data_IF_128290723554
#
_entry.id   IF_128290723554
#
_cell.length_a   1.000
_cell.length_b   1.000
_cell.length_c   1.000
_cell.angle_alpha   90.00
_cell.angle_beta   90.00
_cell.angle_gamma   90.00
#
_symmetry.space_group_name_H-M   'P 1'
#
loop_
_entity.id
_entity.type
_entity.pdbx_description
1 polymer ?
#
# COMPACT_ATOMS: atom_id res chain seq x y z
N UNK A 1 -20.48 5.08 0.83
CA UNK A 1 -19.24 5.56 0.75
C UNK A 1 -18.53 5.20 -0.58
N UNK A 2 -18.06 5.71 -1.53
CA UNK A 2 -17.01 4.85 -2.46
C UNK A 2 -15.71 4.78 -2.46
N UNK A 3 -15.37 3.44 -1.82
CA UNK A 3 -14.34 2.75 -1.35
C UNK A 3 -12.79 2.96 -2.39
N UNK A 4 -12.11 3.92 -1.77
CA UNK A 4 -11.21 4.42 -2.82
C UNK A 4 -9.73 4.09 -2.46
N UNK A 5 -9.10 2.93 -3.24
CA UNK A 5 -7.61 3.32 -2.95
C UNK A 5 -6.40 3.90 -2.81
N UNK A 6 -5.67 3.83 -1.72
CA UNK A 6 -4.39 5.11 -1.46
C UNK A 6 -2.96 4.69 -1.78
N UNK A 7 -2.24 5.16 -1.83
CA UNK A 7 -0.79 5.07 -2.27
C UNK A 7 0.11 6.10 -1.88
N UNK A 8 1.11 5.81 -0.60
CA UNK A 8 2.03 7.15 -0.18
C UNK A 8 3.44 6.18 -0.02
N UNK A 9 4.25 6.91 -0.61
CA UNK A 9 5.58 6.37 -0.63
C UNK A 9 6.10 7.88 0.33
N UNK A 10 7.29 7.20 1.68
CA UNK A 10 7.87 7.78 2.44
C UNK A 10 9.08 7.15 2.51
N UNK A 11 9.84 7.78 3.28
CA UNK A 11 11.33 7.53 3.58
C UNK A 11 11.49 8.26 5.25
N UNK A 12 11.82 7.12 5.85
CA UNK A 12 12.44 7.39 7.54
C UNK A 12 13.30 6.01 7.53
N UNK A 13 14.34 5.93 8.99
CA UNK A 13 14.98 5.21 9.20
C UNK A 13 14.22 3.74 9.82
N UNK A 14 13.08 4.08 10.16
CA UNK A 14 11.97 2.90 10.38
C UNK A 14 11.18 3.14 9.80
N UNK A 15 10.24 1.95 10.01
CA UNK A 15 9.04 1.93 9.29
C UNK A 15 7.99 2.95 9.70
N UNK A 16 7.64 2.89 11.04
CA UNK A 16 6.88 3.84 11.63
C UNK A 16 7.12 5.25 11.68
N UNK A 17 8.50 5.58 11.45
CA UNK A 17 9.18 6.77 11.03
C UNK A 17 8.79 7.37 9.46
N UNK A 18 8.62 6.73 8.60
CA UNK A 18 8.23 6.44 6.98
C UNK A 18 6.49 6.40 7.32
N UNK A 19 6.38 6.24 8.00
CA UNK A 19 4.46 6.22 8.39
C UNK A 19 4.20 7.46 8.73
N UNK A 20 4.66 8.39 9.48
CA UNK A 20 4.47 9.59 10.25
C UNK A 20 4.56 10.67 9.74
N UNK A 21 6.05 10.59 8.78
CA UNK A 21 6.54 11.08 7.84
C UNK A 21 4.87 11.47 6.44
N UNK A 22 4.65 9.85 6.13
CA UNK A 22 3.74 10.12 4.99
C UNK A 22 2.35 10.60 5.20
N UNK A 23 1.88 10.38 6.54
CA UNK A 23 0.91 10.76 7.55
C UNK A 23 0.84 12.03 6.96
N UNK A 24 1.92 12.69 8.03
CA UNK A 24 1.85 14.49 8.12
C UNK A 24 2.01 15.37 6.67
N UNK A 25 2.66 14.47 5.56
CA UNK A 25 2.36 14.96 4.04
C UNK A 25 0.98 14.65 3.62
N UNK A 26 0.21 13.74 4.00
CA UNK A 26 -1.06 13.48 3.72
C UNK A 26 -2.27 14.64 4.02
N UNK A 27 -2.11 14.55 5.43
CA UNK A 27 -2.80 15.87 6.18
C UNK A 27 -2.06 17.20 5.83
N UNK A 28 -0.80 17.27 5.32
CA UNK A 28 -0.56 19.07 5.03
C UNK A 28 -1.75 18.99 3.55
N UNK A 29 -1.64 18.38 2.95
CA UNK A 29 -2.42 18.16 1.21
C UNK A 29 -4.07 18.19 1.90
N UNK A 30 -4.32 17.32 2.38
CA UNK A 30 -5.89 17.23 2.59
C UNK A 30 -7.13 17.94 3.89
N UNK A 31 -5.85 17.97 4.96
CA UNK A 31 -6.51 17.98 6.01
C UNK A 31 -7.17 16.67 6.36
N UNK A 32 -8.52 17.29 7.71
CA UNK A 32 -9.01 15.93 8.22
C UNK A 32 -9.64 14.90 7.19
N UNK A 33 -9.95 15.28 5.67
CA UNK A 33 -10.39 14.58 4.55
C UNK A 33 -9.23 13.85 3.76
N UNK A 34 -8.00 13.51 4.63
CA UNK A 34 -7.04 12.92 4.27
C UNK A 34 -7.10 11.43 4.47
N UNK A 35 -6.84 10.56 3.24
CA UNK A 35 -7.00 8.91 3.62
C UNK A 35 -6.11 8.40 4.62
N UNK A 36 -4.57 9.05 5.01
CA UNK A 36 -4.17 8.22 6.24
C UNK A 36 -4.63 9.07 7.51
N UNK A 37 -5.52 9.87 7.33
CA UNK A 37 -5.86 10.20 8.94
C UNK A 37 -6.68 9.49 9.38
N UNK A 38 -7.93 8.82 8.60
CA UNK A 38 -8.28 8.03 9.09
C UNK A 38 -7.91 6.36 9.21
N UNK A 39 -6.66 5.99 9.07
CA UNK A 39 -5.93 4.96 9.15
C UNK A 39 -4.76 4.53 9.96
N UNK A 40 -5.03 5.43 10.81
CA UNK A 40 -3.22 5.74 11.54
C UNK A 40 -2.62 3.98 11.73
N UNK A 41 -3.55 3.13 11.87
CA UNK A 41 -3.08 1.77 12.21
C UNK A 41 -2.32 1.02 11.05
N UNK A 42 -1.00 0.59 11.26
CA UNK A 42 -0.03 0.23 9.98
C UNK A 42 0.41 -1.18 10.54
N UNK A 43 0.66 -1.89 9.21
CA UNK A 43 1.16 -3.08 9.62
C UNK A 43 2.12 -3.40 8.32
N UNK A 44 3.46 -3.69 8.72
CA UNK A 44 4.45 -3.76 7.58
C UNK A 44 4.33 -5.14 6.95
N UNK A 45 4.17 -5.51 5.97
CA UNK A 45 4.08 -7.04 4.90
C UNK A 45 5.55 -6.79 4.32
N UNK A 46 5.87 -8.45 3.98
CA UNK A 46 7.08 -8.34 3.35
C UNK A 46 6.73 -9.56 1.93
N UNK A 47 6.91 -8.60 0.41
CA UNK A 47 6.61 -8.96 -0.73
C UNK A 47 7.40 -10.92 -0.58
N UNK A 48 6.77 -11.41 -1.29
CA UNK A 48 7.46 -12.96 -1.71
C UNK A 48 8.61 -12.79 -1.92
N UNK A 49 9.43 -13.70 -2.61
CA UNK A 49 10.38 -14.11 -2.85
C UNK A 49 10.07 -13.84 -4.43
N UNK A 50 11.31 -13.26 -4.95
CA UNK A 50 11.03 -13.15 -6.49
C UNK A 50 9.88 -12.03 -7.01
N UNK A 51 9.20 -11.53 -5.94
CA UNK A 51 7.91 -10.63 -6.16
C UNK A 51 8.27 -9.37 -5.91
N UNK A 52 8.34 -7.98 -6.61
CA UNK A 52 8.49 -6.84 -6.18
C UNK A 52 7.28 -6.14 -5.20
N UNK A 53 7.90 -5.58 -4.34
CA UNK A 53 6.27 -4.82 -3.42
C UNK A 53 5.54 -4.08 -4.34
N UNK A 54 6.23 -3.23 -5.50
CA UNK A 54 5.05 -2.46 -6.38
C UNK A 54 4.25 -3.69 -6.85
N UNK A 55 4.54 -4.90 -7.49
CA UNK A 55 4.12 -6.04 -7.94
C UNK A 55 3.19 -6.39 -6.84
N UNK A 56 3.66 -6.57 -5.99
CA UNK A 56 2.57 -7.61 -4.28
C UNK A 56 1.28 -6.19 -4.20
N UNK A 57 1.71 -4.42 -3.84
CA UNK A 57 0.66 -4.00 -3.54
C UNK A 57 -0.09 -4.20 -5.01
N UNK A 58 -0.21 -4.25 -6.38
CA UNK A 58 -1.14 -3.96 -7.35
C UNK A 58 -2.00 -5.37 -7.30
N UNK A 59 -1.27 -6.28 -6.59
CA UNK A 59 -2.16 -7.73 -6.55
C UNK A 59 -2.96 -7.48 -5.36
N UNK A 60 -2.84 -6.60 -4.34
CA UNK A 60 -3.57 -6.27 -3.14
C UNK A 60 -4.47 -5.74 -3.78
N UNK A 61 -4.10 -4.29 -4.54
CA UNK A 61 -4.96 -2.92 -4.77
C UNK A 61 -6.46 -3.97 -6.11
N UNK A 62 -5.44 -5.03 -6.76
CA UNK A 62 -6.57 -5.35 -7.62
C UNK A 62 -7.81 -6.69 -7.03
N UNK A 63 -7.44 -7.28 -5.65
CA UNK A 63 -8.38 -8.17 -4.83
C UNK A 63 -9.07 -6.87 -3.96
N UNK A 64 -8.49 -5.89 -3.41
CA UNK A 64 -9.36 -4.94 -3.12
C UNK A 64 -10.50 -4.49 -3.93
N UNK A 65 -10.28 -4.72 -5.08
CA UNK A 65 -11.41 -4.17 -5.78
C UNK A 65 -12.57 -5.15 -6.23
N UNK A 66 -11.75 -6.42 -5.79
CA UNK A 66 -12.97 -7.30 -6.25
C UNK A 66 -13.84 -7.53 -4.36
N UNK A 67 -13.76 -6.59 -3.50
CA UNK A 67 -14.28 -6.96 -2.18
C UNK A 67 -15.51 -5.52 -2.36
N UNK A 68 -15.24 -4.83 -3.01
CA UNK A 68 -16.46 -3.47 -3.55
C UNK A 68 -17.42 -4.43 -3.30
N UNK A 69 -18.92 -3.33 -2.83
CA UNK A 69 -20.18 -3.78 -2.69
C UNK A 69 -20.60 -3.82 -3.76
N UNK A 70 -20.68 -3.01 -4.69
CA UNK A 70 -20.90 -3.03 -6.31
C UNK A 70 -19.93 -3.91 -7.36
N UNK A 71 -18.88 -4.42 -7.06
CA UNK A 71 -18.27 -5.11 -7.72
C UNK A 71 -18.57 -5.61 -8.92
N UNK A 72 -18.59 -5.83 -10.14
CA UNK A 72 -18.78 -6.37 -11.24
C UNK A 72 -18.31 -7.85 -10.87
N UNK A 73 -19.21 -8.96 -11.86
CA UNK A 73 -18.20 -10.22 -11.75
C UNK A 73 -17.39 -10.14 -12.40
N UNK A 74 -17.16 -9.73 -13.24
CA UNK A 74 -15.36 -9.37 -13.82
C UNK A 74 -14.76 -8.65 -12.80
N UNK A 75 -14.58 -7.89 -11.29
CA UNK A 75 -13.93 -7.29 -10.66
C UNK A 75 -13.77 -8.59 -9.75
N UNK A 76 -14.82 -8.86 -9.12
CA UNK A 76 -14.88 -10.07 -8.58
C UNK A 76 -13.56 -11.04 -8.82
N UNK A 77 -13.45 -11.67 -10.34
CA UNK A 77 -12.42 -12.24 -10.90
C UNK A 77 -11.27 -11.91 -11.26
N UNK A 78 -11.31 -10.57 -11.31
CA UNK A 78 -9.99 -10.04 -12.06
C UNK A 78 -8.63 -10.47 -11.55
N UNK A 79 -8.88 -10.50 -9.87
CA UNK A 79 -7.03 -10.68 -9.20
C UNK A 79 -7.21 -11.77 -9.49
N UNK A 80 -7.82 -13.09 -10.09
CA UNK A 80 -7.75 -14.59 -9.92
C UNK A 80 -6.65 -14.74 -11.19
N UNK A 81 -7.13 -13.40 -12.50
CA UNK A 81 -6.12 -13.78 -13.37
C UNK A 81 -5.05 -13.35 -13.50
N UNK A 82 -5.01 -12.26 -12.14
CA UNK A 82 -3.27 -11.49 -12.76
C UNK A 82 -2.62 -12.15 -11.04
N UNK A 83 -3.01 -12.68 -9.98
CA UNK A 83 -2.18 -13.45 -8.63
C UNK A 83 -2.31 -14.62 -8.96
N UNK A 84 -0.81 -15.36 -9.01
CA UNK A 84 -0.64 -17.01 -8.56
C UNK A 84 -1.09 -17.13 -7.93
N UNK A 85 -2.00 -18.49 -8.45
CA UNK A 85 -3.02 -19.60 -7.88
C UNK A 85 -2.12 -19.47 -6.04
N UNK A 86 -1.33 -20.47 -5.91
CA UNK A 86 -0.11 -20.18 -4.64
C UNK A 86 -0.49 -19.02 -3.49
N UNK A 87 -0.52 -17.69 -4.09
CA UNK A 87 -0.53 -16.41 -3.23
C UNK A 87 -1.64 -16.12 -3.12
N UNK A 88 -3.19 -16.04 -3.93
CA UNK A 88 -4.73 -15.57 -4.00
C UNK A 88 -5.22 -15.91 -2.99
N UNK A 89 -4.91 -16.54 -1.92
CA UNK A 89 -5.21 -16.64 -0.18
C UNK A 89 -4.47 -15.47 0.65
N UNK A 90 -3.50 -15.34 0.30
CA UNK A 90 -2.67 -14.62 1.18
C UNK A 90 -2.97 -13.34 0.56
N UNK A 91 -3.12 -13.06 -0.58
CA UNK A 91 -3.25 -11.49 -1.48
C UNK A 91 -4.92 -10.79 -0.50
N UNK A 92 -5.74 -12.44 -1.16
CA UNK A 92 -6.76 -11.73 -0.73
C UNK A 92 -7.65 -11.20 1.34
N UNK A 93 -6.73 -12.11 2.01
CA UNK A 93 -6.47 -11.94 3.24
C UNK A 93 -5.69 -10.48 3.18
N UNK A 94 -5.22 -10.14 2.63
CA UNK A 94 -4.71 -8.88 3.13
C UNK A 94 -5.18 -7.53 2.57
N UNK A 95 -6.18 -7.96 1.25
CA UNK A 95 -7.32 -7.40 0.68
C UNK A 95 -8.03 -6.67 2.07
N UNK A 96 -8.79 -7.72 2.99
CA UNK A 96 -9.37 -7.82 3.28
C UNK A 96 -8.91 -7.31 4.63
N UNK A 97 -8.35 -7.47 5.23
CA UNK A 97 -7.44 -6.23 6.02
C UNK A 97 -7.47 -4.83 6.18
N UNK A 98 -7.51 -4.36 4.51
CA UNK A 98 -7.44 -2.85 4.21
C UNK A 98 -8.98 -2.77 4.16
N UNK A 99 -9.42 -3.17 3.42
CA UNK A 99 -11.02 -2.69 3.43
C UNK A 99 -11.37 -3.15 4.88
N UNK A 100 -11.70 -4.48 6.05
CA UNK A 100 -12.73 -4.04 6.67
C UNK A 100 -11.81 -4.34 8.30
N UNK A 101 -10.23 -4.00 8.35
CA UNK A 101 -10.16 -4.05 9.64
C UNK A 101 -9.53 -2.62 9.70
N UNK A 102 -9.69 -1.25 9.08
CA UNK A 102 -9.19 -0.02 9.61
C UNK A 102 -7.68 0.03 9.54
N UNK A 103 -6.86 -0.76 8.54
CA UNK A 103 -5.62 -0.49 8.51
C UNK A 103 -4.79 -0.23 7.28
N UNK A 104 -3.92 0.07 7.60
CA UNK A 104 -2.73 0.40 6.46
C UNK A 104 -1.76 -0.63 6.45
N UNK A 105 -1.12 -0.99 4.93
CA UNK A 105 0.06 -1.83 4.64
C UNK A 105 1.12 -0.98 4.17
N UNK A 106 1.94 -1.48 4.65
CA UNK A 106 3.41 -0.91 4.81
C UNK A 106 4.58 -1.76 4.08
N UNK A 107 4.95 -1.61 2.94
CA UNK A 107 5.57 -2.14 2.23
C UNK A 107 7.03 -1.69 1.73
N UNK A 108 7.35 -2.47 2.38
CA UNK A 108 9.52 -1.72 2.08
C UNK A 108 9.96 -2.00 0.67
N UNK A 109 10.22 -0.48 0.20
CA UNK A 109 10.45 -0.31 -1.52
C UNK A 109 12.25 -0.64 -1.27
N UNK A 110 12.61 -1.33 -2.58
CA UNK A 110 13.84 -1.86 -2.68
C UNK A 110 14.53 -1.79 -4.10
N UNK A 111 15.90 -1.92 -4.43
CA UNK A 111 16.08 -1.56 -5.42
C UNK A 111 15.62 -0.84 -6.62
N UNK A 112 15.38 -0.33 -7.69
CA UNK A 112 15.28 0.56 -9.20
C UNK A 112 14.09 1.59 -8.20
N UNK A 113 13.25 1.33 -7.87
CA UNK A 113 12.14 2.05 -6.94
C UNK A 113 12.45 2.54 -5.85
N UNK A 114 13.25 2.57 -4.72
CA UNK A 114 13.48 2.96 -3.47
C UNK A 114 14.38 3.95 -4.37
N UNK A 115 15.59 3.99 -5.19
CA UNK A 115 16.38 4.88 -6.13
C UNK A 115 15.67 5.97 -6.30
N UNK A 116 14.53 5.78 -7.42
CA UNK A 116 14.11 6.34 -8.00
C UNK A 116 13.10 7.88 -6.67
N UNK A 117 12.46 7.25 -5.91
CA UNK A 117 11.85 7.87 -5.05
C UNK A 117 13.21 8.99 -4.45
N UNK A 118 14.21 8.15 -3.89
CA UNK A 118 15.39 8.97 -3.31
C UNK A 118 15.53 10.00 -4.45
N UNK A 119 16.08 9.91 -5.07
CA UNK A 119 16.86 10.91 -6.51
C UNK A 119 14.92 12.40 -6.35
N UNK A 120 14.24 11.94 -6.69
CA UNK A 120 13.31 12.47 -6.76
C UNK A 120 12.97 13.54 -5.61
N UNK A 121 13.18 13.12 -4.55
CA UNK A 121 13.16 13.59 -3.16
C UNK A 121 14.39 14.18 -3.02
N UNK A 122 15.36 14.54 -4.28
CA UNK A 122 16.67 15.00 -2.95
C UNK A 122 17.72 14.09 -1.47
N UNK A 123 16.99 13.23 -1.30
CA UNK A 123 17.65 12.46 -0.60
C UNK A 123 18.46 11.10 -0.67
N UNK A 124 18.98 11.27 -2.23
CA UNK A 124 20.12 10.32 -2.55
C UNK A 124 21.59 10.17 -1.40
N UNK A 125 21.59 8.92 -0.72
CA UNK A 125 23.15 9.00 -0.05
C UNK A 125 22.61 9.03 1.24
N UNK A 126 21.11 9.54 1.49
CA UNK A 126 20.81 9.17 2.90
C UNK A 126 20.60 8.49 3.54
N UNK A 127 20.95 7.66 4.78
CA UNK A 127 20.44 6.82 6.09
C UNK A 127 19.29 6.58 6.11
N UNK A 128 18.85 5.15 5.59
CA UNK A 128 16.81 4.95 5.94
C UNK A 128 16.23 4.15 5.03
N UNK A 129 15.18 3.83 5.04
CA UNK A 129 14.56 2.88 4.06
C UNK A 129 13.61 3.72 3.55
N UNK A 130 12.93 3.44 2.29
CA UNK A 130 11.75 3.91 1.49
C UNK A 130 10.67 2.88 2.11
N UNK A 131 9.76 3.36 2.08
CA UNK A 131 8.12 2.64 2.37
C UNK A 131 7.27 3.25 1.13
N UNK A 132 6.13 1.55 0.99
CA UNK A 132 4.90 2.03 0.34
C UNK A 132 3.86 1.96 1.33
N UNK A 133 3.28 2.58 1.60
CA UNK A 133 1.76 2.90 2.30
C UNK A 133 0.44 2.62 1.16
N UNK A 134 -0.11 1.48 1.66
CA UNK A 134 -1.13 1.50 0.65
C UNK A 134 -2.44 1.05 1.59
N UNK A 135 -3.64 1.11 1.37
CA UNK A 135 -4.83 1.31 1.95
C UNK A 135 -6.50 1.67 0.94
N UNK A 136 -7.15 1.57 2.22
CA UNK A 136 -8.74 2.13 1.20
C UNK A 136 -9.60 3.12 2.27
N UNK A 137 -9.85 4.20 1.65
CA UNK A 137 -10.52 5.44 2.35
C UNK A 137 -12.06 5.38 1.87
#
# INVERSE_FOLDING_TARGET
MKMTYFERQSFGASAGEAFWAAYKEAYEQAGANSDLHIRTNFEVVQAPAGVTPLKYADWIRQACCSLKADASEWDKKRYLLFVPKARQAEVLTLAKTLVYENKTLGLRLKGPAASAYRIKHGIKGKHGKVFLFIGVG
#
